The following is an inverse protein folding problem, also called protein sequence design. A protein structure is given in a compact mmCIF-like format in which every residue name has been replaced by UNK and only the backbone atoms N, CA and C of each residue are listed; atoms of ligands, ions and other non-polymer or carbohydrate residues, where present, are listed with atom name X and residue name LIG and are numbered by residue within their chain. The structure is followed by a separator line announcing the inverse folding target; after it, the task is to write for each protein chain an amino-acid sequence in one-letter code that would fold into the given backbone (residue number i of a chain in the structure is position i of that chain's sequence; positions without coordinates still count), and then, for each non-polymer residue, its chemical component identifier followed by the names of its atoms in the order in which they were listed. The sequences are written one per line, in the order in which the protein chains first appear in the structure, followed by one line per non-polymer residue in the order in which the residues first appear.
data_IF_525573188395
#
_entry.id   IF_525573188395
#
_cell.length_a   1.000
_cell.length_b   1.000
_cell.length_c   1.000
_cell.angle_alpha   90.00
_cell.angle_beta   90.00
_cell.angle_gamma   90.00
#
_symmetry.space_group_name_H-M   'P 1'
#
loop_
_entity.id
_entity.type
_entity.pdbx_description
1 polymer ?
#
# COMPACT_ATOMS: atom_id res chain seq x y z
N UNK A 1 90.74 -6.89 30.43
CA UNK A 1 91.67 -5.61 29.65
C UNK A 1 91.20 -6.06 28.29
N UNK A 2 90.84 -5.32 27.77
CA UNK A 2 91.43 -4.52 25.83
C UNK A 2 90.95 -5.46 24.80
N UNK A 3 90.58 -5.03 23.94
CA UNK A 3 90.09 -3.95 23.16
C UNK A 3 90.24 -4.75 21.55
N UNK A 4 88.79 -3.87 20.77
CA UNK A 4 88.92 -3.57 19.47
C UNK A 4 88.03 -4.95 18.39
N UNK A 5 87.26 -4.49 17.71
CA UNK A 5 86.74 -5.01 16.51
C UNK A 5 87.93 -4.47 15.51
N UNK A 6 88.22 -5.06 14.17
CA UNK A 6 86.91 -4.80 13.12
C UNK A 6 86.90 -6.10 12.19
N UNK A 7 86.79 -6.56 10.90
CA UNK A 7 85.68 -5.64 9.64
C UNK A 7 85.86 -5.46 8.94
N UNK A 8 84.94 -6.01 8.17
CA UNK A 8 84.70 -5.84 5.88
C UNK A 8 83.53 -6.97 5.46
N UNK A 9 82.66 -6.05 5.10
CA UNK A 9 82.84 -5.74 4.02
C UNK A 9 83.78 -6.99 2.73
N UNK A 10 82.79 -7.73 1.90
CA UNK A 10 81.36 -8.10 0.77
C UNK A 10 81.50 -8.94 0.03
N UNK A 11 80.41 -9.12 -1.23
CA UNK A 11 79.19 -8.67 -1.29
C UNK A 11 78.54 -9.68 -2.10
N UNK A 12 77.02 -9.41 -2.18
CA UNK A 12 76.65 -10.31 -3.56
C UNK A 12 75.19 -10.33 -3.25
N UNK A 13 73.74 -9.65 -3.66
CA UNK A 13 72.71 -9.76 -4.07
C UNK A 13 71.95 -10.17 -4.67
N UNK A 14 71.18 -11.23 -4.97
CA UNK A 14 69.84 -11.03 -5.50
C UNK A 14 68.70 -11.55 -5.16
N UNK A 15 67.51 -10.78 -5.70
CA UNK A 15 65.93 -10.60 -5.21
C UNK A 15 65.16 -12.09 -6.33
N UNK A 16 64.20 -12.26 -5.56
CA UNK A 16 63.32 -11.63 -5.02
C UNK A 16 62.34 -12.50 -4.02
N UNK A 17 61.63 -12.02 -2.60
CA UNK A 17 60.43 -12.17 -2.40
C UNK A 17 59.63 -13.74 -2.88
N UNK A 18 59.23 -14.61 -1.63
CA UNK A 18 58.54 -13.74 -0.12
C UNK A 18 58.03 -14.67 0.80
N UNK A 19 58.28 -14.50 1.96
CA UNK A 19 57.71 -14.26 3.19
C UNK A 19 56.06 -14.85 3.39
N UNK A 20 55.43 -15.46 3.80
CA UNK A 20 55.96 -15.45 5.72
C UNK A 20 54.43 -14.80 6.16
N UNK A 21 54.17 -14.96 7.53
CA UNK A 21 54.02 -15.77 8.42
C UNK A 21 53.16 -16.01 9.55
N UNK A 22 53.31 -17.20 9.81
CA UNK A 22 52.55 -17.79 11.21
C UNK A 22 52.42 -17.09 12.45
N UNK A 23 51.17 -17.27 13.65
CA UNK A 23 52.04 -17.73 14.75
C UNK A 23 50.74 -18.16 15.76
N UNK A 24 50.09 -19.05 15.81
CA UNK A 24 50.07 -19.82 17.52
C UNK A 24 50.44 -18.92 18.92
N UNK A 25 49.51 -19.21 19.72
CA UNK A 25 48.95 -20.76 20.27
C UNK A 25 47.71 -20.64 21.32
N UNK A 26 46.37 -21.39 21.90
CA UNK A 26 46.30 -21.83 22.75
C UNK A 26 46.26 -21.69 24.35
N UNK A 27 44.64 -21.38 24.87
CA UNK A 27 44.69 -21.81 26.45
C UNK A 27 43.32 -22.26 26.38
N UNK A 28 42.59 -23.00 27.66
CA UNK A 28 41.44 -24.00 27.50
C UNK A 28 40.82 -23.40 28.55
N UNK A 29 39.14 -24.30 28.12
CA UNK A 29 38.48 -25.20 29.04
C UNK A 29 37.23 -24.70 30.17
N UNK A 30 36.31 -24.55 29.47
CA UNK A 30 34.61 -24.64 30.14
C UNK A 30 34.21 -23.52 30.86
N UNK A 31 33.30 -23.23 30.04
CA UNK A 31 31.35 -22.64 30.50
C UNK A 31 30.50 -22.63 29.79
N UNK A 32 29.47 -23.40 30.61
CA UNK A 32 28.38 -23.83 29.88
C UNK A 32 27.27 -22.71 29.47
N UNK A 33 27.38 -23.14 27.88
CA UNK A 33 26.37 -22.32 27.23
C UNK A 33 25.15 -22.77 26.66
N UNK A 34 23.65 -22.32 27.47
CA UNK A 34 22.39 -22.31 26.80
C UNK A 34 22.65 -21.69 24.80
N UNK A 35 23.07 -22.49 24.15
CA UNK A 35 22.31 -22.11 22.22
C UNK A 35 20.85 -22.13 22.54
N UNK A 36 20.58 -20.34 23.03
CA UNK A 36 19.08 -20.38 22.41
C UNK A 36 18.29 -21.00 21.52
N UNK A 37 17.00 -21.40 21.80
CA UNK A 37 16.20 -21.30 20.71
C UNK A 37 16.23 -19.43 20.48
N UNK A 38 17.06 -19.43 19.07
CA UNK A 38 16.64 -18.72 17.93
C UNK A 38 15.10 -18.53 17.39
N UNK A 39 14.27 -18.06 18.33
CA UNK A 39 12.72 -18.11 17.41
C UNK A 39 12.81 -17.22 16.31
N UNK A 40 12.91 -18.05 15.33
CA UNK A 40 12.49 -17.28 13.56
C UNK A 40 11.25 -17.04 13.48
N UNK A 41 10.80 -16.10 14.64
CA UNK A 41 9.08 -15.66 14.22
C UNK A 41 9.48 -15.08 12.76
N UNK A 42 8.77 -15.37 11.61
CA UNK A 42 8.69 -15.34 10.07
C UNK A 42 8.53 -13.99 10.24
N UNK A 43 9.32 -12.87 9.54
CA UNK A 43 8.52 -11.65 9.30
C UNK A 43 6.91 -11.96 8.50
N UNK A 44 5.93 -11.57 9.11
CA UNK A 44 4.89 -11.66 8.85
C UNK A 44 4.30 -11.07 7.22
N UNK A 45 4.72 -12.20 6.29
CA UNK A 45 4.01 -11.76 5.09
C UNK A 45 3.18 -10.82 4.91
N UNK A 46 3.51 -9.50 4.20
CA UNK A 46 2.77 -8.30 3.81
C UNK A 46 1.21 -8.35 2.78
N UNK A 47 0.43 -8.29 3.58
CA UNK A 47 -0.73 -8.84 2.78
C UNK A 47 -0.49 -6.99 2.44
N UNK A 48 0.07 -7.35 0.70
CA UNK A 48 0.39 -5.72 0.39
C UNK A 48 -1.08 -4.89 -0.02
N UNK A 49 -1.33 -4.00 0.96
CA UNK A 49 -2.59 -3.15 1.11
C UNK A 49 -2.18 -2.15 0.12
N UNK A 50 -3.09 -1.95 -1.22
CA UNK A 50 -3.26 -0.93 -1.81
C UNK A 50 -3.41 0.21 -1.53
N UNK A 51 -2.60 0.91 -0.99
CA UNK A 51 -2.72 2.44 -0.84
C UNK A 51 -3.17 3.39 -1.64
N UNK A 52 -4.49 4.42 -1.93
CA UNK A 52 -4.53 5.20 -2.99
C UNK A 52 -3.80 6.36 -2.15
N UNK A 53 -2.93 6.61 -3.38
CA UNK A 53 -2.62 8.69 -2.75
C UNK A 53 -3.24 9.55 -3.67
N UNK A 54 -3.71 10.70 -2.70
CA UNK A 54 -3.65 11.93 -3.14
C UNK A 54 -2.81 13.04 -3.38
N UNK A 55 -2.24 13.82 -4.12
CA UNK A 55 -1.94 14.74 -3.90
C UNK A 55 -1.96 16.25 -3.55
N UNK A 56 -1.36 17.11 -3.17
CA UNK A 56 -1.96 18.70 -3.09
C UNK A 56 -1.16 19.73 -3.38
N UNK A 57 -1.01 20.51 -3.89
CA UNK A 57 -0.28 21.80 -4.65
C UNK A 57 -0.14 22.54 -3.20
N UNK A 58 -0.16 22.49 -2.36
CA UNK A 58 0.10 23.09 -0.28
C UNK A 58 -0.13 21.93 0.35
N UNK A 59 0.72 22.48 1.27
CA UNK A 59 1.36 21.72 2.73
C UNK A 59 -0.05 21.28 3.93
N UNK A 60 -1.73 21.44 3.39
CA UNK A 60 -2.33 21.49 4.28
C UNK A 60 -3.67 20.80 3.99
N UNK A 61 -3.69 20.21 2.87
CA UNK A 61 -4.58 19.52 2.05
C UNK A 61 -5.87 19.57 2.02
N UNK A 62 -5.55 21.53 1.36
CA UNK A 62 -6.97 22.25 1.32
C UNK A 62 -7.40 22.26 -0.44
N UNK A 63 -8.28 22.43 -0.62
CA UNK A 63 -8.81 22.14 -2.13
C UNK A 63 -8.98 20.85 -2.86
N UNK A 64 -8.99 20.62 -3.88
CA UNK A 64 -9.06 19.75 -4.81
C UNK A 64 -7.34 19.30 -5.22
N UNK A 65 -7.53 17.72 -4.75
CA UNK A 65 -6.03 16.99 -5.22
C UNK A 65 -5.52 17.31 -6.41
N UNK A 66 -4.52 17.89 -7.01
CA UNK A 66 -3.58 18.18 -8.47
C UNK A 66 -3.40 16.74 -9.01
N UNK A 67 -3.09 15.66 -8.16
CA UNK A 67 -2.67 14.63 -8.91
C UNK A 67 -3.19 13.37 -7.81
N UNK A 68 -2.99 11.99 -8.37
CA UNK A 68 -3.16 11.08 -7.73
C UNK A 68 -2.57 9.41 -8.20
N UNK A 69 -2.33 8.76 -7.29
CA UNK A 69 -1.42 7.35 -7.66
C UNK A 69 -1.65 6.48 -6.79
N UNK A 70 -1.64 5.10 -7.04
CA UNK A 70 -1.01 4.39 -6.32
C UNK A 70 -0.06 3.03 -5.98
N UNK A 71 -0.08 2.49 -4.50
CA UNK A 71 1.20 1.99 -3.83
C UNK A 71 0.77 0.58 -3.21
N UNK A 72 2.14 -0.34 -3.06
CA UNK A 72 1.94 -1.10 -2.47
C UNK A 72 2.49 -1.15 -1.34
N UNK A 73 2.97 -0.19 -1.04
CA UNK A 73 4.10 0.11 0.36
C UNK A 73 4.26 1.47 0.74
N UNK A 74 4.63 2.09 1.60
CA UNK A 74 4.72 3.66 2.12
C UNK A 74 5.73 3.61 2.19
N UNK A 75 7.38 3.98 1.12
CA UNK A 75 8.49 3.74 1.02
C UNK A 75 8.92 4.33 0.47
N UNK A 76 9.16 5.64 0.78
CA UNK A 76 9.52 6.73 -0.09
C UNK A 76 10.50 7.91 -0.16
N UNK A 77 11.03 8.57 -0.65
CA UNK A 77 12.33 9.05 -0.69
C UNK A 77 12.26 10.05 -1.89
N UNK A 78 12.07 11.74 -2.12
CA UNK A 78 11.83 12.33 -2.93
C UNK A 78 13.10 13.27 -3.28
N UNK A 79 13.91 13.69 -4.29
CA UNK A 79 14.41 15.33 -4.44
C UNK A 79 13.91 15.97 -4.81
N UNK A 80 12.73 16.40 -5.00
CA UNK A 80 11.84 17.18 -5.79
C UNK A 80 10.51 16.42 -5.75
N UNK A 81 9.51 17.25 -6.79
CA UNK A 81 8.35 16.38 -7.11
C UNK A 81 8.05 15.08 -7.18
N UNK A 82 6.86 14.79 -6.47
CA UNK A 82 6.84 13.62 -6.08
C UNK A 82 6.02 12.62 -7.83
N UNK A 83 5.42 13.54 -7.99
CA UNK A 83 4.03 13.29 -8.95
C UNK A 83 4.07 14.38 -10.26
N UNK A 84 3.74 14.10 -11.42
CA UNK A 84 2.70 15.29 -12.37
C UNK A 84 2.31 16.18 -11.69
N UNK A 85 2.57 17.66 -11.98
CA UNK A 85 1.64 18.39 -11.54
C UNK A 85 1.67 18.94 -9.90
N UNK A 86 2.71 18.14 -9.23
CA UNK A 86 3.01 18.40 -7.39
C UNK A 86 4.09 19.15 -7.74
N UNK A 87 4.32 20.61 -7.05
CA UNK A 87 5.66 21.18 -6.83
C UNK A 87 6.53 20.36 -6.28
N UNK A 88 7.98 20.72 -6.63
CA UNK A 88 9.03 20.10 -5.53
C UNK A 88 9.08 20.36 -4.11
N UNK A 89 8.26 21.49 -3.63
CA UNK A 89 8.17 22.30 -2.16
C UNK A 89 6.72 22.31 -2.21
N UNK A 90 6.48 22.87 -0.48
CA UNK A 90 5.21 23.12 -0.26
C UNK A 90 4.22 22.34 -0.80
N UNK A 91 4.06 20.51 -0.29
CA UNK A 91 3.11 20.07 -1.26
C UNK A 91 2.54 18.90 0.32
N UNK A 92 1.71 18.37 -0.29
CA UNK A 92 1.04 17.56 0.73
C UNK A 92 0.16 16.67 -0.07
N UNK A 93 0.44 15.20 0.98
CA UNK A 93 -0.08 14.16 0.23
C UNK A 93 -1.13 13.23 1.51
N UNK A 94 -2.05 12.72 1.11
CA UNK A 94 -2.81 11.85 1.88
C UNK A 94 -2.56 9.98 1.04
N UNK A 95 -2.32 9.02 1.97
CA UNK A 95 -2.54 7.92 1.25
C UNK A 95 -3.62 7.11 2.48
N UNK A 96 -4.34 6.39 2.04
CA UNK A 96 -5.79 5.80 2.88
C UNK A 96 -5.83 4.19 2.08
N UNK A 97 -6.21 3.41 3.23
CA UNK A 97 -6.10 1.89 2.97
C UNK A 97 -7.15 1.38 3.95
N UNK A 98 -7.48 0.04 3.43
CA UNK A 98 -7.36 -0.64 4.33
C UNK A 98 -6.77 -1.76 5.05
N UNK A 99 -6.40 -1.98 6.10
CA UNK A 99 -4.92 -2.59 6.84
C UNK A 99 -6.05 -3.52 7.00
N UNK A 100 -5.47 -4.84 6.74
CA UNK A 100 -6.28 -6.17 7.87
C UNK A 100 -4.88 -6.89 9.47
N UNK A 101 -5.13 -6.62 10.21
CA UNK A 101 -4.33 -6.90 11.36
C UNK A 101 -5.18 -7.90 11.83
N UNK A 102 -3.89 -9.07 12.49
CA UNK A 102 -4.43 -10.15 13.11
C UNK A 102 -4.73 -9.56 14.83
N UNK A 103 -5.24 -10.24 15.74
CA UNK A 103 -5.58 -9.72 17.18
C UNK A 103 -3.89 -9.91 17.59
N UNK A 104 -3.52 -8.41 18.37
CA UNK A 104 -2.56 -8.72 18.46
C UNK A 104 -2.01 -6.94 19.10
N UNK A 105 -0.69 -6.95 19.96
CA UNK A 105 -0.12 -5.82 20.44
C UNK A 105 1.03 -5.44 18.95
N UNK A 106 0.30 -4.19 18.12
CA UNK A 106 1.58 -3.54 17.53
C UNK A 106 2.06 -2.57 17.69
N UNK A 107 3.31 -1.91 17.30
CA UNK A 107 3.98 -1.04 17.31
C UNK A 107 3.86 -1.02 15.86
N UNK A 108 3.38 0.91 15.24
CA UNK A 108 3.78 1.82 14.39
C UNK A 108 4.49 2.52 14.44
N UNK A 109 5.06 2.81 13.14
CA UNK A 109 6.55 3.50 12.72
C UNK A 109 6.36 4.11 11.60
N UNK A 110 6.70 5.61 11.68
CA UNK A 110 7.05 6.53 10.67
C UNK A 110 8.43 6.93 10.60
N UNK A 111 8.98 6.99 9.39
CA UNK A 111 10.49 7.98 9.20
C UNK A 111 9.48 9.07 8.41
N UNK A 112 9.51 10.61 8.59
CA UNK A 112 9.45 11.50 8.04
C UNK A 112 9.88 12.73 7.98
N UNK A 113 9.70 13.55 6.65
CA UNK A 113 10.93 15.09 6.42
C UNK A 113 9.74 15.35 5.65
N UNK A 114 9.16 16.35 6.01
CA UNK A 114 8.68 16.94 6.99
C UNK A 114 7.67 16.06 8.11
N UNK A 115 6.57 16.30 8.20
CA UNK A 115 5.45 16.29 8.97
C UNK A 115 4.30 15.66 8.30
N UNK A 116 3.75 14.57 9.69
CA UNK A 116 3.10 13.31 9.13
C UNK A 116 2.15 13.13 10.55
N UNK A 117 0.36 13.08 10.14
CA UNK A 117 -0.60 12.67 11.13
C UNK A 117 -1.30 11.09 10.24
N UNK A 118 -0.60 10.03 11.32
CA UNK A 118 -1.29 8.55 10.98
C UNK A 118 -2.76 8.37 12.27
N UNK A 119 -3.83 7.71 10.83
CA UNK A 119 -4.57 7.59 11.40
C UNK A 119 -5.41 5.86 11.53
N UNK A 120 -5.64 5.07 12.41
CA UNK A 120 -6.37 4.31 12.47
C UNK A 120 -7.92 3.87 13.43
N UNK A 121 -8.99 3.42 12.11
CA UNK A 121 -10.51 4.04 12.95
C UNK A 121 -10.60 5.39 12.52
N UNK A 122 -11.14 6.12 13.71
CA UNK A 122 -11.58 7.20 14.00
C UNK A 122 -10.68 7.66 14.79
N UNK A 123 -8.96 7.12 15.11
CA UNK A 123 -8.16 7.63 16.02
C UNK A 123 -7.06 8.43 15.49
N UNK A 124 -6.26 9.74 15.43
CA UNK A 124 -4.67 9.52 15.28
C UNK A 124 -4.12 8.64 16.36
N UNK A 125 -3.10 7.93 15.65
CA UNK A 125 -2.23 7.52 16.66
C UNK A 125 -0.15 7.93 16.54
N UNK A 126 -0.68 8.82 15.32
CA UNK A 126 0.97 9.64 15.21
C UNK A 126 0.22 10.97 15.26
N UNK A 127 0.91 12.01 15.51
CA UNK A 127 0.80 13.77 15.62
C UNK A 127 1.72 14.16 15.72
N UNK A 128 2.34 14.65 14.59
CA UNK A 128 3.61 15.22 14.18
C UNK A 128 3.63 16.36 12.90
N UNK A 129 2.32 17.21 12.99
CA UNK A 129 2.15 18.25 12.24
C UNK A 129 2.90 19.49 12.01
N UNK A 130 4.32 19.22 12.12
CA UNK A 130 5.39 20.11 12.30
C UNK A 130 6.74 20.32 11.10
N UNK A 131 7.07 21.68 10.51
CA UNK A 131 8.43 21.61 10.16
C UNK A 131 9.34 21.13 10.66
N UNK A 132 9.93 20.30 9.69
CA UNK A 132 11.37 19.48 10.59
C UNK A 132 11.71 18.51 9.95
N UNK A 133 13.14 18.07 10.02
CA UNK A 133 14.13 17.37 9.12
C UNK A 133 14.24 15.83 9.53
N UNK A 134 14.42 14.97 9.39
CA UNK A 134 14.23 13.41 9.42
C UNK A 134 13.81 12.91 10.78
N UNK A 135 12.62 12.89 11.38
CA UNK A 135 12.00 12.33 12.50
C UNK A 135 12.05 10.88 12.18
N UNK A 136 11.48 9.84 13.94
CA UNK A 136 10.96 8.95 13.97
C UNK A 136 10.09 9.05 14.49
N UNK A 137 9.20 8.50 14.18
CA UNK A 137 7.76 8.63 15.28
C UNK A 137 7.20 6.61 15.31
N UNK A 138 7.08 7.04 16.87
CA UNK A 138 6.32 5.32 17.12
C UNK A 138 5.26 5.45 18.07
N UNK A 139 4.44 4.57 18.02
CA UNK A 139 3.10 4.41 18.74
C UNK A 139 2.59 2.89 18.45
N UNK A 140 2.22 2.55 20.30
CA UNK A 140 2.10 1.33 20.41
C UNK A 140 0.20 1.34 20.32
N UNK A 141 -0.04 0.40 19.97
CA UNK A 141 -1.62 -0.21 19.87
C UNK A 141 -2.04 -1.50 20.42
N UNK A 142 -3.28 -1.49 21.05
CA UNK A 142 -3.91 -2.91 20.98
C UNK A 142 -5.07 -3.57 19.98
N UNK A 143 -4.62 -4.19 19.02
CA UNK A 143 -6.03 -4.47 17.96
C UNK A 143 -6.68 -5.43 18.28
N UNK A 144 -7.83 -6.12 18.18
CA UNK A 144 -8.62 -7.39 18.33
C UNK A 144 -8.43 -8.34 16.89
N UNK A 145 -7.92 -7.19 16.21
CA UNK A 145 -7.68 -7.89 14.87
C UNK A 145 -8.94 -7.40 13.60
N UNK A 146 -8.82 -8.20 12.52
CA UNK A 146 -10.06 -7.58 11.69
C UNK A 146 -9.24 -6.55 10.70
N UNK A 147 -10.24 -5.90 10.09
CA UNK A 147 -9.64 -4.86 9.06
C UNK A 147 -10.22 -3.12 9.29
N UNK A 148 -9.03 -2.66 9.37
CA UNK A 148 -9.18 -1.42 10.06
C UNK A 148 -8.66 -0.18 8.53
N UNK A 149 -9.66 0.38 8.93
CA UNK A 149 -9.19 1.94 7.70
C UNK A 149 -7.99 2.25 8.49
N UNK A 150 -6.89 3.07 7.15
CA UNK A 150 -6.16 3.72 7.64
C UNK A 150 -5.50 4.45 6.85
N UNK A 151 -5.31 5.75 7.61
CA UNK A 151 -4.56 6.94 6.56
C UNK A 151 -3.55 7.64 7.45
N UNK A 152 -2.59 8.14 6.34
CA UNK A 152 -1.45 8.54 6.84
C UNK A 152 -1.78 10.36 5.43
N UNK A 153 -1.53 11.17 6.48
CA UNK A 153 -1.88 12.40 5.58
C UNK A 153 0.35 12.93 6.09
N UNK A 154 0.68 13.33 5.45
CA UNK A 154 2.83 14.10 5.19
C UNK A 154 2.41 15.13 4.26
N UNK A 155 3.16 16.02 4.78
CA UNK A 155 3.55 17.17 3.88
C UNK A 155 4.77 17.47 3.75
N UNK A 156 5.60 18.43 3.13
CA UNK A 156 6.98 18.77 2.62
C UNK A 156 7.30 20.18 2.62
N UNK A 157 8.15 20.50 3.12
CA UNK A 157 8.13 22.01 3.14
C UNK A 157 9.62 22.81 2.45
N UNK A 158 10.49 22.10 2.33
CA UNK A 158 11.48 22.37 1.93
C UNK A 158 12.91 21.68 1.75
N UNK A 159 12.91 20.65 0.30
CA UNK A 159 14.20 20.21 0.22
C UNK A 159 14.12 18.52 -0.25
N UNK A 160 14.53 17.65 0.31
CA UNK A 160 14.46 15.96 0.12
C UNK A 160 13.61 15.54 1.10
N UNK A 161 12.06 15.56 0.46
CA UNK A 161 10.97 14.40 0.92
C UNK A 161 11.66 13.29 1.79
N UNK A 162 10.94 12.52 2.56
CA UNK A 162 10.97 11.66 3.13
C UNK A 162 9.64 11.21 3.79
N UNK A 163 9.11 9.63 3.16
CA UNK A 163 7.80 9.50 4.32
C UNK A 163 8.15 7.74 4.00
N UNK A 164 8.42 7.04 5.04
CA UNK A 164 8.15 5.57 5.32
C UNK A 164 7.48 5.60 6.64
N UNK A 165 6.76 4.31 6.35
CA UNK A 165 5.35 3.66 7.64
C UNK A 165 5.31 2.51 7.21
N UNK A 166 5.81 1.55 8.75
CA UNK A 166 5.59 0.24 8.53
C UNK A 166 4.73 0.27 10.39
N UNK A 167 4.87 -1.53 10.45
CA UNK A 167 4.39 -2.02 11.89
C UNK A 167 4.80 -3.11 12.18
N UNK A 168 5.23 -3.48 13.45
CA UNK A 168 5.58 -4.76 13.86
C UNK A 168 4.39 -5.83 14.77
N UNK A 169 4.50 -6.74 14.58
CA UNK A 169 4.02 -7.23 15.79
C UNK A 169 4.58 -7.61 16.87
N UNK A 170 4.13 -7.45 18.08
CA UNK A 170 4.93 -7.28 19.43
C UNK A 170 4.50 -8.36 20.36
N UNK A 171 3.36 -8.66 20.32
CA UNK A 171 2.67 -10.18 20.81
C UNK A 171 1.18 -9.85 21.04
N UNK A 172 0.78 -10.57 22.14
CA UNK A 172 -0.85 -10.95 22.10
C UNK A 172 -1.40 -9.40 22.71
N UNK A 173 -2.76 -9.36 21.95
CA UNK A 173 -3.65 -7.56 22.66
C UNK A 173 -3.12 -7.55 23.82
N UNK A 174 -2.86 -7.02 24.74
CA UNK A 174 -2.49 -6.03 25.47
C UNK A 174 -3.57 -5.56 26.53
N UNK A 175 -4.00 -5.23 27.59
CA UNK A 175 -5.35 -4.53 28.28
C UNK A 175 -4.45 -3.47 29.05
N UNK A 176 -3.04 -3.23 29.02
CA UNK A 176 -2.23 -2.27 30.36
C UNK A 176 -1.63 -1.06 29.54
N UNK A 177 -1.82 -1.09 28.07
CA UNK A 177 -1.36 -0.07 27.16
C UNK A 177 -2.49 1.30 28.02
N UNK A 178 -2.00 2.26 27.88
CA UNK A 178 -2.87 3.54 28.48
C UNK A 178 -3.53 3.89 26.75
N UNK A 179 -4.38 4.12 26.65
CA UNK A 179 -5.21 4.50 25.39
C UNK A 179 -4.47 4.58 24.11
N UNK A 180 -4.95 3.20 23.09
CA UNK A 180 -5.81 2.99 22.46
C UNK A 180 -6.24 1.20 22.31
N UNK A 181 -7.47 1.08 23.10
CA UNK A 181 -8.10 -0.42 21.98
C UNK A 181 -8.64 0.08 21.24
N UNK A 182 -7.89 -0.13 20.01
CA UNK A 182 -8.52 0.48 19.06
C UNK A 182 -9.64 -0.53 18.58
N UNK A 183 -10.84 -0.24 18.39
CA UNK A 183 -12.52 -1.00 18.15
C UNK A 183 -12.11 -0.91 16.72
N UNK A 184 -12.18 -1.74 15.79
CA UNK A 184 -12.14 -1.58 14.62
C UNK A 184 -13.64 -0.55 14.49
N UNK A 185 -13.95 0.73 13.75
CA UNK A 185 -15.14 1.50 13.48
C UNK A 185 -16.28 1.01 13.36
N UNK A 186 -17.31 1.36 14.49
CA UNK A 186 -18.24 0.56 14.96
C UNK A 186 -19.57 0.47 13.72
N UNK A 187 -19.32 -0.83 13.59
CA UNK A 187 -20.76 -1.00 12.56
C UNK A 187 -22.27 -0.75 13.24
N UNK A 188 -22.73 -0.24 12.70
CA UNK A 188 -24.00 0.91 12.82
C UNK A 188 -24.99 -1.04 12.52
N UNK A 189 -25.63 -1.06 13.84
CA UNK A 189 -27.16 -2.08 13.78
C UNK A 189 -27.67 -2.47 12.72
N UNK A 190 -28.17 -4.17 12.74
CA UNK A 190 -28.15 -4.58 11.03
C UNK A 190 -29.41 -4.35 10.84
N UNK A 191 -30.17 -3.36 9.96
CA UNK A 191 -31.05 -3.34 9.41
C UNK A 191 -30.53 -4.10 8.09
N UNK A 192 -30.70 -5.22 7.74
CA UNK A 192 -30.18 -6.17 7.38
C UNK A 192 -29.32 -6.16 6.41
N UNK A 193 -27.87 -6.81 6.64
CA UNK A 193 -26.63 -5.82 6.10
C UNK A 193 -26.53 -6.23 4.59
N UNK A 194 -25.82 -5.76 3.68
CA UNK A 194 -25.47 -5.96 2.49
C UNK A 194 -23.97 -5.66 3.24
N UNK A 195 -22.72 -7.28 3.32
CA UNK A 195 -22.02 -7.49 3.56
C UNK A 195 -21.38 -6.05 3.12
N UNK A 196 -19.69 -5.83 4.13
CA UNK A 196 -19.02 -4.96 3.69
C UNK A 196 -18.06 -5.44 2.94
N UNK A 197 -18.76 -4.96 1.24
CA UNK A 197 -17.38 -5.94 0.09
C UNK A 197 -16.37 -4.84 0.46
N UNK A 198 -15.04 -5.71 0.00
CA UNK A 198 -13.81 -5.26 -0.38
C UNK A 198 -14.26 -3.88 -0.83
N UNK A 199 -13.61 -2.35 -0.73
CA UNK A 199 -14.45 -1.72 -1.51
C UNK A 199 -13.22 -1.81 -3.23
N UNK A 200 -14.05 -1.19 -4.20
CA UNK A 200 -13.19 -1.53 -5.66
C UNK A 200 -12.68 -0.07 -5.69
N UNK A 201 -11.24 -0.08 -6.08
CA UNK A 201 -10.11 0.64 -6.95
C UNK A 201 -11.01 1.22 -7.67
N UNK A 202 -11.46 2.09 -8.15
CA UNK A 202 -12.18 2.59 -8.97
C UNK A 202 -11.55 3.67 -10.29
N UNK A 203 -10.74 3.67 -11.65
CA UNK A 203 -9.82 4.04 -12.02
C UNK A 203 -10.84 4.82 -13.36
N UNK A 204 -11.43 5.73 -13.63
CA UNK A 204 -11.97 6.44 -14.43
C UNK A 204 -11.37 7.33 -15.75
N UNK A 205 -11.70 7.10 -16.99
CA UNK A 205 -10.69 7.56 -17.99
C UNK A 205 -11.99 8.38 -18.98
N UNK A 206 -11.30 9.76 -19.26
CA UNK A 206 -12.61 10.63 -20.21
C UNK A 206 -11.84 10.04 -21.51
N UNK A 207 -12.09 8.80 -22.06
CA UNK A 207 -11.87 8.28 -23.23
C UNK A 207 -12.77 6.45 -23.14
N UNK A 208 -13.36 5.86 -24.10
CA UNK A 208 -14.09 4.55 -23.93
C UNK A 208 -13.05 3.79 -24.15
N UNK A 209 -11.49 3.88 -24.12
CA UNK A 209 -10.59 3.05 -24.45
C UNK A 209 -9.63 2.32 -23.26
N UNK A 210 -9.62 2.95 -21.96
CA UNK A 210 -9.13 3.10 -20.80
C UNK A 210 -7.39 3.59 -21.19
N UNK A 211 -7.38 4.17 -21.79
CA UNK A 211 -5.90 4.67 -22.33
C UNK A 211 -5.67 5.92 -21.89
N UNK A 212 -4.36 6.34 -21.48
CA UNK A 212 -3.65 7.07 -21.06
C UNK A 212 -3.90 7.13 -19.09
N UNK A 213 -3.37 8.10 -18.69
CA UNK A 213 -3.71 8.44 -17.19
C UNK A 213 -5.31 8.44 -17.15
N UNK A 214 -6.03 8.13 -15.92
CA UNK A 214 -6.94 8.05 -15.65
C UNK A 214 -7.25 9.34 -15.18
N UNK A 215 -8.21 10.10 -15.29
CA UNK A 215 -8.69 11.40 -15.25
C UNK A 215 -8.87 11.44 -13.54
N UNK A 216 -9.82 10.47 -13.25
CA UNK A 216 -10.30 9.87 -11.69
C UNK A 216 -10.24 9.19 -11.38
N UNK A 217 -9.22 8.86 -10.06
CA UNK A 217 -8.92 7.39 -9.38
C UNK A 217 -9.89 7.94 -7.96
N UNK A 218 -10.62 6.99 -7.73
CA UNK A 218 -11.55 6.30 -6.30
C UNK A 218 -11.45 5.19 -6.05
N UNK A 219 -12.41 5.23 -5.16
CA UNK A 219 -12.93 4.15 -3.87
C UNK A 219 -14.45 4.06 -3.76
N UNK A 220 -15.17 3.24 -4.89
CA UNK A 220 -16.26 2.83 -4.68
C UNK A 220 -16.79 1.45 -4.30
N UNK A 221 -17.78 1.73 -3.33
CA UNK A 221 -18.29 0.44 -2.32
C UNK A 221 -18.46 -0.68 -2.80
N UNK A 222 -19.29 -0.67 -4.51
CA UNK A 222 -19.81 -1.43 -5.10
C UNK A 222 -20.06 -0.89 -6.28
N UNK A 223 -19.93 -1.66 -7.88
CA UNK A 223 -20.23 -1.63 -8.87
C UNK A 223 -21.48 -1.57 -8.89
N UNK A 224 -22.66 -0.85 -8.35
CA UNK A 224 -24.00 -0.45 -8.68
C UNK A 224 -24.25 0.98 -9.19
N UNK A 225 -24.39 1.41 -10.33
CA UNK A 225 -23.99 2.59 -10.83
C UNK A 225 -25.11 2.71 -12.43
N UNK A 226 -25.61 3.71 -11.97
CA UNK A 226 -27.36 4.64 -12.90
C UNK A 226 -26.92 5.73 -12.94
N UNK A 227 -26.40 6.02 -13.59
CA UNK A 227 -25.48 7.81 -13.89
C UNK A 227 -26.97 8.24 -14.91
N UNK A 228 -27.94 7.46 -15.27
CA UNK A 228 -28.55 8.31 -16.58
C UNK A 228 -27.74 8.79 -17.41
N UNK A 229 -28.56 10.02 -17.58
CA UNK A 229 -27.52 11.16 -18.02
C UNK A 229 -26.32 12.45 -17.80
N UNK A 230 -25.94 11.41 -16.55
CA UNK A 230 -24.93 12.54 -16.26
C UNK A 230 -23.31 11.54 -16.07
N UNK A 231 -22.07 12.07 -15.68
CA UNK A 231 -21.05 11.14 -15.04
C UNK A 231 -20.97 10.55 -13.93
N UNK A 232 -19.92 10.28 -14.10
CA UNK A 232 -19.19 9.37 -12.49
C UNK A 232 -18.71 11.05 -11.83
N UNK A 233 -18.57 11.68 -12.53
CA UNK A 233 -18.26 13.26 -11.41
C UNK A 233 -18.22 14.32 -12.54
N UNK A 234 -19.50 15.25 -12.87
CA UNK A 234 -19.77 16.03 -13.28
C UNK A 234 -18.43 17.30 -13.64
N UNK A 235 -17.72 17.79 -12.80
CA UNK A 235 -16.90 18.06 -12.90
C UNK A 235 -15.41 17.88 -13.75
N UNK A 236 -15.85 16.67 -13.89
CA UNK A 236 -13.98 16.45 -14.35
C UNK A 236 -14.47 15.31 -15.50
N UNK A 237 -15.45 14.37 -15.49
CA UNK A 237 -15.92 13.75 -16.63
C UNK A 237 -16.79 14.13 -17.05
N UNK A 238 -16.74 13.96 -18.58
CA UNK A 238 -18.55 14.44 -19.49
C UNK A 238 -18.86 12.99 -19.50
N UNK A 239 -20.66 13.55 -19.51
CA UNK A 239 -21.84 12.18 -19.43
C UNK A 239 -21.15 11.09 -20.33
N UNK A 240 -20.84 11.16 -21.86
CA UNK A 240 -20.72 10.93 -22.55
C UNK A 240 -19.17 10.34 -23.32
N UNK A 241 -18.76 9.41 -23.96
CA UNK A 241 -17.43 9.09 -24.44
C UNK A 241 -16.20 8.30 -23.03
N UNK A 242 -17.09 8.13 -21.68
CA UNK A 242 -16.02 8.17 -20.80
C UNK A 242 -15.98 6.09 -20.81
N UNK A 243 -14.60 5.70 -19.90
CA UNK A 243 -14.53 4.15 -19.23
C UNK A 243 -13.83 4.55 -17.95
N UNK A 244 -13.88 3.00 -17.49
CA UNK A 244 -13.35 2.55 -15.77
C UNK A 244 -13.21 1.27 -15.75
N UNK A 245 -11.95 1.57 -14.96
CA UNK A 245 -11.66 -0.22 -14.74
C UNK A 245 -12.00 -0.11 -13.08
N UNK A 246 -12.56 -0.98 -12.27
CA UNK A 246 -12.94 -1.40 -11.32
C UNK A 246 -11.78 -2.39 -10.58
N UNK A 247 -10.73 -2.38 -9.64
CA UNK A 247 -10.26 -3.67 -9.61
C UNK A 247 -10.08 -3.90 -7.88
N UNK A 248 -10.22 -5.16 -7.63
CA UNK A 248 -10.39 -5.84 -5.76
C UNK A 248 -9.53 -7.05 -5.78
N UNK A 249 -9.21 -7.42 -4.81
CA UNK A 249 -9.08 -8.59 -4.22
C UNK A 249 -10.06 -8.89 -3.57
N UNK A 250 -10.63 -10.34 -3.18
CA UNK A 250 -11.86 -11.27 -2.48
C UNK A 250 -11.33 -12.15 -2.39
N UNK A 251 -11.84 -12.50 -0.92
CA UNK A 251 -11.72 -13.80 -0.64
C UNK A 251 -13.52 -14.59 -0.78
N UNK A 252 -13.40 -16.04 -1.09
CA UNK A 252 -14.08 -16.71 -1.75
C UNK A 252 -13.94 -18.27 -0.93
N UNK A 253 -15.15 -18.88 -0.38
CA UNK A 253 -15.06 -20.01 -0.46
C UNK A 253 -15.20 -20.95 -1.54
N UNK A 254 -14.72 -22.51 -1.28
CA UNK A 254 -14.80 -23.32 -2.71
C UNK A 254 -15.73 -23.64 -3.24
N UNK A 255 -16.62 -22.77 -4.61
CA UNK A 255 -17.65 -23.13 -5.14
C UNK A 255 -18.05 -22.69 -6.32
N UNK A 256 -19.34 -23.09 -6.54
CA UNK A 256 -19.25 -22.24 -8.36
C UNK A 256 -20.17 -20.91 -8.06
N UNK A 257 -19.93 -19.78 -8.88
CA UNK A 257 -20.50 -18.18 -8.20
C UNK A 257 -21.02 -18.16 -9.66
N UNK A 258 -21.91 -17.37 -9.81
CA UNK A 258 -22.38 -16.97 -11.45
C UNK A 258 -22.14 -14.74 -11.31
N UNK A 259 -21.36 -14.72 -11.49
CA UNK A 259 -20.85 -13.37 -11.74
C UNK A 259 -21.81 -13.10 -13.12
N UNK A 260 -22.86 -11.79 -12.56
CA UNK A 260 -23.66 -11.08 -13.56
C UNK A 260 -23.48 -9.76 -13.61
N UNK A 261 -23.44 -8.87 -15.20
CA UNK A 261 -23.45 -8.00 -15.35
C UNK A 261 -24.60 -7.45 -15.61
N UNK A 262 -24.62 -6.11 -15.57
CA UNK A 262 -25.33 -5.38 -16.14
C UNK A 262 -25.24 -3.84 -16.69
N UNK A 263 -25.68 -3.33 -17.80
CA UNK A 263 -24.79 -2.35 -18.44
C UNK A 263 -25.37 -2.12 -19.75
N UNK A 264 -25.03 -0.15 -19.91
CA UNK A 264 -25.23 0.47 -21.31
C UNK A 264 -24.30 1.39 -20.96
N UNK A 265 -23.43 2.05 -21.88
CA UNK A 265 -23.04 0.77 -22.93
C UNK A 265 -22.02 -0.32 -22.52
N UNK A 266 -21.14 -0.79 -22.84
CA UNK A 266 -19.75 -2.10 -23.19
C UNK A 266 -18.88 -2.35 -21.93
N UNK A 267 -19.30 -3.90 -21.48
CA UNK A 267 -18.63 -3.96 -20.28
C UNK A 267 -17.61 -5.98 -20.16
N UNK A 268 -16.61 -5.79 -19.53
CA UNK A 268 -15.58 -7.12 -19.38
C UNK A 268 -15.41 -7.55 -17.69
N UNK A 269 -15.60 -8.79 -17.49
CA UNK A 269 -15.71 -9.29 -16.20
C UNK A 269 -14.30 -10.05 -15.86
N UNK A 270 -13.21 -9.83 -15.22
CA UNK A 270 -12.13 -10.99 -15.19
C UNK A 270 -11.95 -11.34 -13.44
N UNK A 271 -11.60 -13.22 -13.42
CA UNK A 271 -11.08 -13.17 -12.35
C UNK A 271 -9.61 -13.91 -12.61
N UNK A 272 -8.37 -14.03 -11.33
CA UNK A 272 -7.43 -14.11 -11.33
C UNK A 272 -6.97 -13.59 -13.08
N UNK A 273 -7.23 -12.68 -13.66
CA UNK A 273 -7.09 -12.48 -15.20
C UNK A 273 -7.45 -13.11 -16.05
N UNK A 274 -8.14 -14.23 -15.85
CA UNK A 274 -9.06 -14.39 -16.95
C UNK A 274 -10.23 -14.06 -17.53
N UNK A 275 -10.52 -13.46 -18.22
CA UNK A 275 -11.71 -13.45 -18.81
C UNK A 275 -12.77 -14.04 -18.77
N UNK A 276 -14.08 -14.02 -18.20
CA UNK A 276 -15.10 -14.42 -18.02
C UNK A 276 -16.78 -14.02 -18.62
N UNK A 277 -16.74 -12.67 -18.54
CA UNK A 277 -17.60 -11.76 -19.48
C UNK A 277 -16.92 -11.30 -20.23
N UNK A 278 -17.54 -10.81 -21.55
CA UNK A 278 -16.86 -10.05 -22.47
C UNK A 278 -17.98 -9.82 -23.91
N UNK A 279 -18.12 -7.99 -23.24
CA UNK A 279 -19.54 -8.08 -24.02
C UNK A 279 -18.98 -6.10 -24.27
N UNK A 280 -18.09 -6.18 -24.99
CA UNK A 280 -17.04 -4.37 -25.47
C UNK A 280 -17.48 -4.41 -26.66
N UNK A 281 -18.91 -4.36 -26.55
CA UNK A 281 -19.57 -3.27 -27.60
C UNK A 281 -20.37 -2.27 -27.44
N UNK A 282 -20.79 -1.61 -28.01
CA UNK A 282 -22.00 -0.30 -28.06
C UNK A 282 -22.96 -0.86 -28.35
N UNK A 283 -24.20 -1.09 -26.78
CA UNK A 283 -25.37 -1.95 -26.89
C UNK A 283 -26.09 -1.17 -25.94
N UNK A 284 -27.55 -0.77 -25.93
CA UNK A 284 -27.87 -0.63 -24.62
C UNK A 284 -28.38 -1.32 -23.89
N UNK A 285 -29.06 -1.33 -22.58
CA UNK A 285 -29.00 -2.11 -21.31
C UNK A 285 -29.34 -3.40 -21.66
N UNK A 286 -28.11 -4.20 -21.32
CA UNK A 286 -27.77 -5.54 -21.30
C UNK A 286 -27.48 -6.29 -20.08
N UNK A 287 -27.97 -7.34 -20.17
CA UNK A 287 -27.42 -8.26 -19.08
C UNK A 287 -26.77 -9.45 -19.43
N UNK A 288 -25.49 -9.73 -18.74
CA UNK A 288 -24.21 -10.93 -19.56
C UNK A 288 -24.17 -11.83 -17.94
N UNK A 289 -23.75 -12.86 -17.91
CA UNK A 289 -23.95 -14.19 -17.30
C UNK A 289 -22.34 -14.88 -17.56
N UNK A 290 -22.01 -15.34 -15.92
CA UNK A 290 -20.57 -16.35 -16.19
C UNK A 290 -20.85 -17.34 -14.79
N UNK A 291 -21.19 -18.36 -15.01
CA UNK A 291 -20.99 -19.59 -13.91
C UNK A 291 -18.94 -19.81 -13.73
N UNK A 292 -18.34 -19.68 -12.65
CA UNK A 292 -17.10 -19.63 -12.53
C UNK A 292 -17.06 -20.51 -11.02
N UNK A 293 -16.12 -22.06 -10.92
CA UNK A 293 -15.72 -22.61 -10.15
C UNK A 293 -14.35 -21.97 -9.87
N UNK A 294 -14.51 -21.62 -8.01
CA UNK A 294 -13.33 -20.82 -7.39
C UNK A 294 -12.85 -21.77 -6.50
N UNK A 295 -11.67 -22.13 -6.18
CA UNK A 295 -11.38 -22.36 -4.82
C UNK A 295 -11.70 -21.68 -3.64
N UNK A 296 -11.17 -22.07 -2.48
CA UNK A 296 -11.23 -21.38 -0.99
C UNK A 296 -9.97 -20.57 -0.98
N UNK A 297 -10.59 -19.03 -1.47
CA UNK A 297 -8.50 -18.66 -1.32
C UNK A 297 -9.22 -17.09 -1.34
N UNK A 298 -8.34 -16.61 -1.72
CA UNK A 298 -8.62 -14.98 -2.42
C UNK A 298 -8.34 -14.89 -3.87
N UNK A 299 -9.00 -14.31 -4.56
CA UNK A 299 -9.26 -14.04 -5.99
C UNK A 299 -9.06 -12.30 -6.67
N UNK A 300 -8.57 -12.37 -7.41
CA UNK A 300 -9.12 -10.77 -7.84
C UNK A 300 -9.38 -10.74 -9.05
N UNK A 301 -10.66 -9.58 -8.43
CA UNK A 301 -11.66 -9.12 -9.16
C UNK A 301 -11.27 -8.00 -10.09
N UNK A 302 -11.30 -7.91 -11.44
CA UNK A 302 -11.51 -6.68 -12.27
C UNK A 302 -12.86 -6.61 -13.04
N UNK A 303 -13.02 -5.56 -13.28
CA UNK A 303 -14.30 -4.99 -14.33
C UNK A 303 -13.61 -4.20 -14.92
N UNK A 304 -14.23 -3.76 -16.55
CA UNK A 304 -13.90 -3.21 -17.36
C UNK A 304 -15.36 -2.61 -17.58
N UNK A 305 -15.82 -1.56 -18.01
CA UNK A 305 -16.68 -0.52 -18.55
C UNK A 305 -16.28 0.75 -19.32
N UNK A 306 -17.41 1.05 -20.18
CA UNK A 306 -17.35 1.78 -21.20
C UNK A 306 -18.64 2.35 -21.28
N UNK A 307 -18.70 3.65 -21.63
CA UNK A 307 -20.29 4.56 -21.81
C UNK A 307 -19.47 5.33 -23.30
N UNK A 308 -20.48 4.86 -24.26
CA UNK A 308 -20.17 5.77 -25.82
C UNK A 308 -20.97 6.96 -25.55
N UNK A 309 -22.65 6.61 -25.97
CA UNK A 309 -23.09 7.55 -25.62
C UNK A 309 -24.95 7.63 -25.26
N UNK A 310 -25.34 8.14 -23.99
CA UNK A 310 -26.85 8.69 -23.75
C UNK A 310 -27.70 7.53 -22.33
N UNK A 311 -27.05 6.77 -22.12
CA UNK A 311 -27.49 6.36 -20.78
C UNK A 311 -26.15 5.16 -20.00
N UNK A 312 -25.39 5.92 -19.20
CA UNK A 312 -24.55 5.29 -18.42
C UNK A 312 -25.06 4.47 -17.62
N UNK A 313 -24.96 2.91 -17.32
CA UNK A 313 -25.80 2.24 -16.30
C UNK A 313 -24.34 1.42 -15.93
N UNK A 314 -23.51 0.50 -14.61
CA UNK A 314 -23.30 -0.18 -14.55
C UNK A 314 -23.51 -1.17 -13.01
N UNK A 315 -23.34 -2.35 -13.04
CA UNK A 315 -23.98 -2.96 -12.20
C UNK A 315 -23.29 -4.91 -12.22
N UNK A 316 -22.20 -5.11 -10.97
CA UNK A 316 -21.76 -6.43 -11.28
C UNK A 316 -22.30 -7.12 -9.38
N UNK A 317 -23.33 -8.39 -9.63
CA UNK A 317 -23.40 -9.16 -8.69
C UNK A 317 -22.59 -10.75 -8.76
N UNK A 318 -22.65 -11.81 -7.74
CA UNK A 318 -22.74 -13.12 -8.16
C UNK A 318 -22.87 -13.60 -6.42
#
# INVERSE_FOLDING_TARGET
MRFCLPGSIDTGAKYAEGFTMYWRSLISLFVLLLLGLSTGAAAAQNSYSLWFIKFWDNKKLEGSPVASSSTGVIDHSWSGSPEEGVPSNDWSAQWTSFVNFGPGTYRITTKNDDGVRVYLGDKHIILDWNQHGVVTNEVTVSLLGGNYPMAVDFFDDEGDAVLEVGWQLLGPPSSNLPDVTIIPSPQIPPSAPPTPQPAWLAQYWSNTSLSGHPTLTRVDPAINYDWGRGSPDPDIIDPDEFSVRWSRSVYFEAGTYQFTTQSDDGIRVYVDGRLIIDNWTVHALQTNTADVTLASGTHTLVVEYFEHTGLAVARLWW
#
